data_IF_183643256766
#
_entry.id   IF_183643256766
#
_cell.length_a   1.000
_cell.length_b   1.000
_cell.length_c   1.000
_cell.angle_alpha   90.00
_cell.angle_beta   90.00
_cell.angle_gamma   90.00
#
_symmetry.space_group_name_H-M   'P 1'
#
loop_
_entity.id
_entity.type
_entity.pdbx_description
1 polymer ?
#
# COMPACT_ATOMS: atom_id res chain seq x y z
N UNK A 1 8.01 33.36 -39.73
CA UNK A 1 7.14 33.93 -38.87
C UNK A 1 5.77 32.40 -38.65
N UNK A 2 5.31 32.14 -39.50
CA UNK A 2 3.95 31.49 -39.27
C UNK A 2 4.64 30.08 -38.60
N UNK A 3 5.80 29.40 -39.04
CA UNK A 3 6.22 27.94 -38.47
C UNK A 3 7.32 28.02 -37.85
N UNK A 4 7.57 29.39 -37.09
CA UNK A 4 8.14 29.44 -35.74
C UNK A 4 7.00 29.72 -34.87
N UNK A 5 6.00 30.64 -35.01
CA UNK A 5 4.68 30.03 -33.99
C UNK A 5 4.42 28.66 -33.81
N UNK A 6 3.98 27.77 -34.99
CA UNK A 6 4.10 26.16 -34.39
C UNK A 6 4.82 25.72 -33.79
N UNK A 7 6.23 25.90 -34.11
CA UNK A 7 7.55 25.25 -33.31
C UNK A 7 7.31 25.59 -31.96
N UNK A 8 7.10 27.10 -31.79
CA UNK A 8 6.48 27.43 -30.30
C UNK A 8 5.75 26.91 -29.33
N UNK A 9 4.29 26.72 -30.15
CA UNK A 9 3.04 26.43 -29.54
C UNK A 9 3.17 24.52 -29.17
N UNK A 10 3.98 23.76 -30.26
CA UNK A 10 4.15 22.32 -30.27
C UNK A 10 5.14 22.08 -29.04
N UNK A 11 6.30 23.16 -28.45
CA UNK A 11 6.99 23.19 -28.00
C UNK A 11 6.60 23.23 -26.52
N UNK A 12 5.63 24.17 -26.42
CA UNK A 12 4.93 24.57 -25.23
C UNK A 12 3.61 23.06 -24.78
N UNK A 13 2.86 22.42 -25.61
CA UNK A 13 2.36 21.32 -25.45
C UNK A 13 3.37 20.54 -24.55
N UNK A 14 4.47 20.27 -24.52
CA UNK A 14 5.37 19.37 -24.08
C UNK A 14 5.12 19.31 -22.54
N UNK A 15 4.87 20.17 -22.45
CA UNK A 15 5.07 20.81 -20.38
C UNK A 15 3.77 20.55 -20.05
N UNK A 16 2.55 20.04 -20.25
CA UNK A 16 1.59 19.43 -19.57
C UNK A 16 1.75 18.22 -19.60
N UNK A 17 2.48 17.24 -20.12
CA UNK A 17 2.82 15.59 -20.07
C UNK A 17 3.48 15.45 -18.53
N UNK A 18 3.92 16.40 -17.48
CA UNK A 18 4.55 15.84 -16.82
C UNK A 18 4.09 15.31 -15.48
N UNK A 19 2.29 15.42 -15.54
CA UNK A 19 2.06 14.77 -14.07
C UNK A 19 1.99 13.14 -14.27
N UNK A 20 2.61 12.35 -14.00
CA UNK A 20 2.53 10.87 -13.85
C UNK A 20 2.29 10.78 -12.43
N UNK A 21 1.26 9.94 -12.49
CA UNK A 21 0.23 9.13 -10.77
C UNK A 21 1.48 7.50 -10.17
N UNK A 22 2.50 8.42 -9.72
CA UNK A 22 3.13 7.34 -9.66
C UNK A 22 3.07 6.79 -8.42
N UNK A 23 2.47 7.43 -7.82
CA UNK A 23 1.40 6.45 -6.38
C UNK A 23 0.85 5.36 -6.90
N UNK A 24 0.30 5.46 -7.72
CA UNK A 24 -1.28 4.42 -8.48
C UNK A 24 -0.31 3.55 -9.27
N UNK A 25 0.41 3.74 -9.87
CA UNK A 25 1.31 2.93 -10.51
C UNK A 25 2.48 1.75 -9.74
N UNK A 26 2.98 2.40 -8.38
CA UNK A 26 3.59 1.89 -7.67
C UNK A 26 2.69 0.92 -6.48
N UNK A 27 1.05 0.74 -6.49
CA UNK A 27 0.40 0.30 -5.45
C UNK A 27 -0.66 -0.92 -6.93
N UNK A 28 -0.61 -0.26 -8.02
CA UNK A 28 -1.18 -1.19 -8.94
C UNK A 28 0.31 -2.58 -9.64
N UNK A 29 1.37 -2.40 -9.35
CA UNK A 29 2.43 -3.42 -9.17
C UNK A 29 2.79 -4.48 -8.08
N UNK A 30 2.59 -3.64 -6.80
CA UNK A 30 2.62 -4.58 -5.60
C UNK A 30 1.19 -5.35 -5.92
N UNK A 31 0.23 -5.01 -6.22
CA UNK A 31 -1.12 -5.95 -6.38
C UNK A 31 -1.00 -6.05 -6.89
N UNK A 32 0.07 -6.63 -8.21
CA UNK A 32 -0.02 -7.49 -9.17
C UNK A 32 0.97 -8.70 -8.63
N UNK A 33 2.21 -8.35 -8.15
CA UNK A 33 3.02 -9.05 -7.49
C UNK A 33 2.67 -10.52 -6.72
N UNK A 34 1.30 -9.90 -6.00
CA UNK A 34 0.83 -10.55 -5.06
C UNK A 34 -0.26 -11.26 -5.35
N UNK A 35 -0.96 -10.88 -6.58
CA UNK A 35 -1.76 -11.62 -7.20
C UNK A 35 -1.47 -12.97 -7.54
N UNK A 36 -2.75 -13.89 -6.82
CA UNK A 36 -2.40 -15.66 -6.51
C UNK A 36 -1.32 -16.33 -5.88
N UNK A 37 -1.40 -15.16 -4.94
CA UNK A 37 0.05 -15.53 -4.15
C UNK A 37 -0.60 -16.17 -2.38
N UNK A 38 -0.10 -17.15 -1.72
CA UNK A 38 -0.49 -17.51 -0.37
C UNK A 38 0.52 -17.55 0.46
N UNK A 39 -0.16 -16.59 1.99
CA UNK A 39 0.76 -16.31 2.79
C UNK A 39 0.48 -17.48 3.97
N UNK A 40 1.48 -17.95 4.08
CA UNK A 40 1.81 -19.21 4.65
C UNK A 40 2.42 -18.65 6.44
N UNK A 41 1.22 -18.78 6.81
CA UNK A 41 1.63 -18.45 8.67
C UNK A 41 2.27 -19.00 9.28
N UNK A 42 4.09 -19.28 10.12
CA UNK A 42 3.80 -20.23 10.85
C UNK A 42 3.04 -21.19 12.18
N UNK A 43 3.58 -22.22 12.10
CA UNK A 43 2.54 -22.76 13.05
C UNK A 43 3.08 -22.62 14.94
N UNK A 44 4.14 -22.08 14.92
CA UNK A 44 4.36 -21.61 16.29
C UNK A 44 4.46 -20.06 16.56
N UNK A 45 3.15 -19.33 15.45
CA UNK A 45 3.43 -18.18 16.13
C UNK A 45 3.53 -17.79 17.69
N UNK A 46 3.90 -16.53 18.15
CA UNK A 46 4.08 -16.47 19.29
C UNK A 46 3.41 -14.47 19.70
N UNK A 47 2.07 -14.47 19.97
CA UNK A 47 1.62 -13.23 20.20
C UNK A 47 1.57 -12.44 21.37
N UNK A 48 1.47 -11.25 21.62
CA UNK A 48 1.76 -10.24 22.60
C UNK A 48 0.01 -9.74 22.54
N UNK A 49 -0.33 -9.64 23.29
CA UNK A 49 -1.90 -9.65 23.34
C UNK A 49 -2.09 -8.67 24.85
N UNK A 50 -2.73 -7.55 24.77
CA UNK A 50 -3.11 -6.84 26.27
C UNK A 50 -1.82 -6.70 26.56
N UNK A 51 -0.28 -6.60 26.32
CA UNK A 51 0.73 -6.56 27.44
C UNK A 51 1.53 -7.22 27.50
N UNK A 52 0.59 -8.51 27.35
CA UNK A 52 1.81 -9.71 27.76
C UNK A 52 1.75 -10.32 26.38
N UNK A 53 3.29 -10.68 26.36
CA UNK A 53 4.06 -11.37 25.77
C UNK A 53 4.24 -13.34 25.51
N UNK A 54 4.26 -14.02 24.49
CA UNK A 54 4.65 -15.54 24.56
C UNK A 54 3.34 -16.07 24.86
N UNK A 55 1.92 -15.94 24.20
CA UNK A 55 0.92 -16.70 24.55
C UNK A 55 0.49 -17.24 23.38
N UNK A 56 -0.37 -18.67 23.44
CA UNK A 56 -0.68 -19.12 23.02
C UNK A 56 -2.39 -19.03 22.44
N UNK A 57 -1.72 -18.56 21.32
CA UNK A 57 -2.76 -17.29 21.03
C UNK A 57 -3.16 -18.34 19.08
N UNK A 58 -4.51 -18.83 19.26
CA UNK A 58 -4.51 -19.21 17.93
C UNK A 58 -5.69 -18.16 17.30
N UNK A 59 -5.33 -17.21 15.93
CA UNK A 59 -5.85 -16.44 15.12
C UNK A 59 -7.72 -17.34 14.69
N UNK A 60 -8.85 -16.19 15.02
CA UNK A 60 -9.79 -17.17 15.04
C UNK A 60 -10.13 -17.26 13.72
N UNK A 61 -10.61 -18.09 12.75
CA UNK A 61 -11.16 -18.30 11.42
C UNK A 61 -12.08 -17.34 11.22
N UNK A 62 -11.91 -16.46 9.54
CA UNK A 62 -12.59 -15.52 9.45
C UNK A 62 -12.32 -15.54 7.55
N UNK A 63 -13.51 -14.75 7.28
CA UNK A 63 -13.31 -14.75 5.86
C UNK A 63 -11.83 -14.21 4.84
N UNK A 64 -11.84 -12.95 5.56
CA UNK A 64 -10.26 -12.07 5.38
C UNK A 64 -9.97 -11.87 6.91
N UNK A 65 -8.49 -11.81 6.39
CA UNK A 65 -7.45 -11.54 7.31
C UNK A 65 -6.46 -9.93 6.75
N UNK A 66 -6.24 -8.85 7.78
CA UNK A 66 -5.45 -7.66 7.81
C UNK A 66 -4.45 -8.34 8.00
N UNK A 67 -3.18 -8.58 6.67
CA UNK A 67 -1.60 -8.06 7.40
C UNK A 67 -1.24 -6.81 7.05
N UNK A 68 -0.87 -6.56 8.48
CA UNK A 68 0.42 -4.94 8.02
C UNK A 68 1.52 -5.24 8.94
N UNK A 69 2.69 -4.81 8.23
CA UNK A 69 3.92 -4.58 8.48
C UNK A 69 4.28 -2.92 8.95
N UNK A 70 4.65 -3.39 10.20
CA UNK A 70 4.97 -1.51 11.00
C UNK A 70 6.47 -2.45 11.72
N UNK A 71 6.93 -1.04 11.19
CA UNK A 71 8.62 -1.31 11.54
C UNK A 71 8.48 0.06 12.74
N UNK A 72 9.41 -0.48 13.80
CA UNK A 72 9.68 0.58 15.10
C UNK A 72 10.03 2.20 15.44
N UNK A 73 10.68 2.38 13.63
CA UNK A 73 10.58 3.63 13.48
C UNK A 73 9.73 4.67 13.41
N UNK A 74 8.55 3.90 12.57
CA UNK A 74 7.57 4.73 11.91
C UNK A 74 6.59 4.90 13.15
N UNK A 75 5.45 5.94 12.50
CA UNK A 75 4.49 6.17 13.34
C UNK A 75 2.81 5.40 13.14
N UNK A 76 3.02 4.19 14.24
CA UNK A 76 2.11 3.08 14.31
C UNK A 76 1.09 3.85 13.51
N UNK A 77 0.21 4.73 13.99
CA UNK A 77 -1.04 5.39 13.93
C UNK A 77 -1.36 5.79 12.50
N UNK A 78 -0.03 6.09 12.00
CA UNK A 78 -0.04 7.27 10.65
C UNK A 78 0.10 5.42 9.71
N UNK A 79 0.68 4.86 10.18
CA UNK A 79 0.85 3.75 9.28
C UNK A 79 -0.65 2.67 9.03
N UNK A 80 -0.93 2.37 10.38
CA UNK A 80 -2.25 1.63 10.69
C UNK A 80 -3.32 1.82 10.13
N UNK A 81 -3.94 3.56 10.26
CA UNK A 81 -4.95 3.63 9.71
C UNK A 81 -6.28 2.92 9.73
N UNK A 82 -6.28 2.51 11.51
CA UNK A 82 -7.74 1.83 11.22
C UNK A 82 -8.76 2.77 11.42
N UNK A 83 -9.20 3.64 11.75
CA UNK A 83 -10.29 3.55 11.52
C UNK A 83 -11.02 4.41 9.86
N UNK A 84 -9.66 4.25 8.95
CA UNK A 84 -10.33 3.68 7.19
C UNK A 84 -10.43 2.64 7.05
N UNK A 85 -9.97 1.72 7.93
CA UNK A 85 -10.58 0.15 7.30
C UNK A 85 -11.72 -0.26 7.54
N UNK A 86 -12.63 0.49 8.08
CA UNK A 86 -13.92 0.42 8.62
C UNK A 86 -14.49 1.35 7.30
N UNK A 87 -14.02 1.74 6.20
CA UNK A 87 -14.62 2.24 5.02
C UNK A 87 -15.06 0.63 4.21
N UNK A 88 -14.08 -0.48 4.53
CA UNK A 88 -13.80 -1.14 3.49
C UNK A 88 -14.38 -2.64 4.00
N UNK A 89 -14.85 -2.53 5.14
CA UNK A 89 -15.11 -3.55 5.84
C UNK A 89 -16.89 -3.71 6.76
#
# INVERSE_FOLDING_TARGET
>A
MRNILIIVSMGFGFLFFSCKDNQKMEIAGIVTEWQDREIIFPQDIVFTRYGKDTLSYQIPSSDYKILLYVDSIGCTACKLQLHKWREFI
#
